data_IF_729433314581
#
_entry.id   IF_729433314581
#
_cell.length_a   1.000
_cell.length_b   1.000
_cell.length_c   1.000
_cell.angle_alpha   90.00
_cell.angle_beta   90.00
_cell.angle_gamma   90.00
#
_symmetry.space_group_name_H-M   'P 1'
#
loop_
_entity.id
_entity.type
_entity.pdbx_description
1 polymer ?
#
# COMPACT_ATOMS: atom_id res chain seq x y z
N UNK A 1 34.07 -50.93 -8.76
CA UNK A 1 33.93 -49.26 -9.31
C UNK A 1 31.66 -49.19 -9.62
N UNK A 2 31.70 -48.00 -9.32
CA UNK A 2 30.41 -47.85 -9.78
C UNK A 2 30.29 -46.88 -9.51
N UNK A 3 29.60 -45.87 -10.47
CA UNK A 3 29.75 -44.22 -10.60
C UNK A 3 28.62 -43.35 -9.53
N UNK A 4 29.65 -42.53 -8.47
CA UNK A 4 28.78 -41.78 -8.02
C UNK A 4 27.81 -40.69 -8.90
N UNK A 5 27.00 -40.81 -9.33
CA UNK A 5 26.17 -39.64 -9.89
C UNK A 5 25.89 -38.76 -8.52
N UNK A 6 26.07 -37.61 -8.35
CA UNK A 6 25.58 -36.58 -7.27
C UNK A 6 25.42 -35.66 -8.66
N UNK A 7 24.53 -35.53 -8.66
CA UNK A 7 22.68 -34.89 -9.67
C UNK A 7 23.29 -33.41 -8.40
N UNK A 8 23.68 -32.08 -9.38
CA UNK A 8 24.08 -31.03 -8.21
C UNK A 8 22.55 -30.49 -8.56
N UNK A 9 21.53 -29.72 -7.58
CA UNK A 9 21.02 -29.70 -7.32
C UNK A 9 21.41 -27.81 -7.73
N UNK A 10 21.39 -27.25 -8.77
CA UNK A 10 21.53 -25.74 -9.12
C UNK A 10 20.33 -25.16 -8.66
N UNK A 11 20.45 -24.82 -7.64
CA UNK A 11 19.78 -23.76 -6.80
C UNK A 11 19.69 -22.04 -7.52
N UNK A 12 19.28 -22.03 -8.66
CA UNK A 12 18.94 -20.81 -9.02
C UNK A 12 18.18 -20.36 -8.33
N UNK A 13 19.27 -18.83 -7.54
CA UNK A 13 18.49 -18.15 -6.72
C UNK A 13 17.81 -16.74 -7.37
N UNK A 14 16.37 -17.40 -7.56
CA UNK A 14 16.01 -15.88 -8.14
C UNK A 14 16.29 -14.67 -7.40
N UNK A 15 16.44 -13.79 -7.61
CA UNK A 15 16.68 -12.35 -7.54
C UNK A 15 15.60 -11.77 -7.05
N UNK A 16 14.90 -11.98 -6.30
CA UNK A 16 13.63 -11.01 -5.78
C UNK A 16 13.72 -10.55 -5.60
N UNK A 17 14.17 -9.11 -6.62
CA UNK A 17 14.01 -7.78 -6.33
C UNK A 17 13.31 -7.21 -5.04
N UNK A 18 13.37 -7.22 -4.30
CA UNK A 18 13.00 -6.33 -2.96
C UNK A 18 11.69 -5.66 -3.99
N UNK A 19 10.65 -6.17 -4.10
CA UNK A 19 9.32 -5.30 -4.36
C UNK A 19 9.22 -4.13 -2.94
N UNK A 20 9.13 -2.80 -3.10
CA UNK A 20 8.76 -2.26 -1.54
C UNK A 20 7.29 -2.72 -1.44
N UNK A 21 7.00 -2.81 -0.36
CA UNK A 21 5.45 -3.34 0.47
C UNK A 21 5.09 -1.99 0.39
N UNK A 22 3.70 -1.71 0.20
CA UNK A 22 2.72 -0.38 0.76
C UNK A 22 2.93 -0.49 2.36
N UNK A 23 3.08 0.93 2.59
CA UNK A 23 3.10 1.45 4.02
C UNK A 23 1.93 1.48 4.66
N UNK A 24 1.81 1.05 6.12
CA UNK A 24 0.22 0.91 7.37
C UNK A 24 0.00 2.49 6.52
N UNK A 25 0.35 3.35 6.51
CA UNK A 25 -0.26 4.78 6.34
C UNK A 25 -0.98 4.93 5.01
N UNK A 26 -0.41 4.17 3.77
CA UNK A 26 -1.51 4.00 2.75
C UNK A 26 -1.98 3.53 2.83
N UNK A 27 -2.42 1.96 2.91
CA UNK A 27 -3.48 1.54 3.35
C UNK A 27 -3.96 1.86 4.44
N UNK A 28 -3.88 2.64 5.44
CA UNK A 28 -5.12 3.23 6.37
C UNK A 28 -5.83 4.09 5.58
N UNK A 29 -4.93 5.11 4.81
CA UNK A 29 -5.78 5.88 3.98
C UNK A 29 -6.41 5.79 2.74
N UNK A 30 -6.15 4.68 2.09
CA UNK A 30 -7.20 4.06 1.13
C UNK A 30 -8.43 3.47 1.52
N UNK A 31 -8.25 2.86 2.80
CA UNK A 31 -9.65 2.44 3.81
C UNK A 31 -10.51 3.52 3.96
N UNK A 32 -9.48 4.66 4.56
CA UNK A 32 -10.39 6.01 5.27
C UNK A 32 -10.97 6.67 4.04
N UNK A 33 -10.73 6.52 2.79
CA UNK A 33 -11.16 7.13 2.04
C UNK A 33 -12.19 7.06 1.26
N UNK A 34 -11.86 5.21 1.57
CA UNK A 34 -13.21 4.25 0.76
C UNK A 34 -14.58 4.68 1.70
N UNK A 35 -14.52 4.84 3.06
CA UNK A 35 -15.46 4.67 3.95
C UNK A 35 -16.02 5.97 3.91
N UNK A 36 -14.88 6.76 3.98
CA UNK A 36 -15.85 8.59 3.94
C UNK A 36 -16.44 9.02 2.57
N UNK A 37 -15.81 8.08 0.62
CA UNK A 37 -16.61 8.49 0.14
C UNK A 37 -18.12 7.54 -0.09
N UNK A 38 -18.38 6.51 0.63
CA UNK A 38 -19.22 5.87 1.27
C UNK A 38 -20.33 6.07 2.24
N UNK A 39 -19.90 7.35 2.89
CA UNK A 39 -20.59 7.88 4.09
C UNK A 39 -21.25 8.60 3.31
N UNK A 40 -20.17 9.66 2.57
CA UNK A 40 -20.91 11.00 1.96
C UNK A 40 -21.37 10.88 0.40
N UNK A 41 -21.28 9.48 -0.06
CA UNK A 41 -21.92 9.37 -1.54
C UNK A 41 -21.13 9.87 -2.39
N UNK A 42 -19.89 10.28 -2.22
CA UNK A 42 -18.93 10.75 -3.36
C UNK A 42 -18.69 9.64 -4.33
N UNK A 43 -18.20 9.91 -5.63
CA UNK A 43 -17.37 9.37 -6.14
C UNK A 43 -16.52 8.72 -5.55
N UNK A 44 -16.04 7.13 -6.15
CA UNK A 44 -14.94 6.81 -5.10
C UNK A 44 -13.56 7.37 -5.77
N UNK A 45 -12.68 7.73 -5.06
CA UNK A 45 -11.40 8.14 -5.02
C UNK A 45 -10.87 7.27 -5.47
N UNK A 46 -9.84 7.30 -6.86
CA UNK A 46 -9.14 5.95 -7.26
C UNK A 46 -7.62 5.78 -6.31
N UNK A 47 -7.73 4.73 -5.50
CA UNK A 47 -6.50 4.56 -4.25
C UNK A 47 -5.50 3.52 -4.68
N UNK A 48 -5.72 2.87 -6.03
CA UNK A 48 -5.07 1.97 -6.37
C UNK A 48 -3.62 1.89 -6.54
N UNK A 49 -2.64 2.89 -6.88
CA UNK A 49 -1.57 3.58 -6.49
C UNK A 49 -0.69 2.90 -5.58
N UNK A 50 -1.52 3.00 -4.05
CA UNK A 50 -1.79 3.05 -2.90
C UNK A 50 -1.27 1.70 -2.18
N UNK A 51 -2.59 0.53 -3.11
CA UNK A 51 -2.40 -1.25 -2.48
C UNK A 51 -1.13 -1.67 -2.92
N UNK A 52 -1.08 -3.06 -3.08
CA UNK A 52 -0.21 -3.84 -3.17
C UNK A 52 -0.29 -4.05 -4.82
N UNK A 53 1.54 -3.94 -5.14
CA UNK A 53 1.22 -4.12 -6.74
C UNK A 53 1.11 -2.71 -7.52
N UNK A 54 0.44 -1.92 -7.04
CA UNK A 54 0.64 -0.02 -7.13
C UNK A 54 1.73 0.69 -7.63
N UNK A 55 1.41 1.36 -8.53
CA UNK A 55 2.10 2.49 -8.85
C UNK A 55 3.58 3.15 -7.59
N UNK A 56 2.98 3.17 -6.21
CA UNK A 56 3.91 3.53 -5.44
C UNK A 56 5.34 2.62 -5.17
N UNK A 57 4.96 1.44 -5.01
CA UNK A 57 5.87 0.25 -5.15
C UNK A 57 7.08 0.05 -5.82
N UNK A 58 6.99 0.67 -7.44
CA UNK A 58 7.89 0.28 -7.95
C UNK A 58 9.29 0.72 -7.59
N UNK A 59 9.57 1.49 -6.78
CA UNK A 59 10.83 2.12 -6.00
C UNK A 59 10.64 2.81 -4.65
N UNK A 60 12.34 2.62 -3.98
CA UNK A 60 12.14 2.95 -2.62
C UNK A 60 12.01 4.50 -2.58
N UNK A 61 11.77 5.31 -3.52
CA UNK A 61 11.80 6.66 -3.92
C UNK A 61 10.14 6.90 -4.17
N UNK A 62 9.48 6.24 -4.24
CA UNK A 62 8.03 6.79 -5.12
C UNK A 62 7.39 6.12 -3.80
N UNK A 63 7.93 4.72 -2.90
CA UNK A 63 7.36 4.29 -1.53
C UNK A 63 7.43 5.65 -0.66
N UNK A 64 8.78 6.14 -0.33
CA UNK A 64 8.91 7.11 0.34
C UNK A 64 7.91 8.47 -0.31
N UNK A 65 7.43 8.96 -1.18
CA UNK A 65 6.78 9.60 -1.32
C UNK A 65 5.45 9.49 -0.81
N UNK A 66 4.99 8.01 -1.62
CA UNK A 66 3.68 7.96 -1.48
C UNK A 66 3.32 7.84 0.23
N UNK A 67 4.07 7.41 0.46
CA UNK A 67 3.92 7.26 2.08
C UNK A 67 3.62 8.75 2.71
N UNK A 68 4.56 9.75 2.59
CA UNK A 68 4.21 10.89 2.88
C UNK A 68 3.18 11.50 2.54
N UNK A 69 2.88 11.09 0.90
CA UNK A 69 1.15 11.86 0.57
C UNK A 69 0.29 10.77 1.70
N UNK A 70 0.21 9.78 1.91
CA UNK A 70 -1.06 9.28 2.56
C UNK A 70 -0.91 9.77 3.96
N UNK A 71 0.29 10.43 4.59
CA UNK A 71 0.03 10.29 5.82
C UNK A 71 -0.70 12.31 5.78
N UNK A 72 -0.35 12.80 4.90
CA UNK A 72 -0.92 14.31 4.76
C UNK A 72 -2.31 13.55 4.21
N UNK A 73 -2.62 12.78 3.07
CA UNK A 73 -4.12 12.43 2.95
C UNK A 73 -4.72 12.47 4.31
N UNK A 74 -4.43 11.17 5.15
CA UNK A 74 -4.93 11.12 6.08
C UNK A 74 -5.42 11.48 6.98
N UNK A 75 -4.04 13.28 7.07
CA UNK A 75 -5.10 13.87 8.30
C UNK A 75 -5.44 14.60 7.52
N UNK A 76 -5.72 15.12 6.41
CA UNK A 76 -7.28 15.76 5.60
C UNK A 76 -8.75 15.55 6.07
N UNK A 77 -8.22 13.80 5.33
CA UNK A 77 -9.32 13.17 5.59
C UNK A 77 -10.14 13.12 6.73
N UNK A 78 -9.08 12.92 7.93
CA UNK A 78 -9.98 13.18 9.39
C UNK A 78 -10.50 14.67 10.15
N UNK A 79 -9.58 15.74 9.25
CA UNK A 79 -10.05 16.80 9.78
C UNK A 79 -11.42 16.88 9.29
N UNK A 80 -11.55 16.71 7.48
CA UNK A 80 -12.93 16.68 7.03
C UNK A 80 -13.47 15.77 7.76
N UNK A 81 -13.75 14.94 8.22
CA UNK A 81 -14.57 13.79 8.54
C UNK A 81 -15.05 14.00 9.69
N UNK A 82 -14.00 15.07 10.65
CA UNK A 82 -14.88 15.53 12.18
C UNK A 82 -15.21 17.30 11.75
N UNK A 83 -15.09 17.66 11.21
CA UNK A 83 -15.91 18.95 10.89
C UNK A 83 -17.50 18.54 9.86
N UNK A 84 -18.06 17.27 9.36
CA UNK A 84 -18.63 17.23 9.36
C UNK A 84 -19.52 16.22 10.03
N UNK A 85 -18.61 16.08 10.86
CA UNK A 85 -19.37 14.76 12.12
C UNK A 85 -19.79 13.56 12.02
N UNK A 86 -18.79 12.98 10.70
CA UNK A 86 -18.71 11.57 10.24
C UNK A 86 -18.16 11.27 11.20
N UNK A 87 -18.36 9.61 11.91
CA UNK A 87 -17.58 8.38 12.85
C UNK A 87 -16.90 7.46 11.15
N UNK A 88 -15.74 7.52 11.37
CA UNK A 88 -14.66 7.14 10.78
C UNK A 88 -13.52 6.63 11.13
N UNK A 89 -13.38 5.50 12.07
CA UNK A 89 -12.83 4.83 12.96
C UNK A 89 -11.41 4.29 12.05
N UNK A 90 -11.33 4.69 10.83
CA UNK A 90 -10.60 4.05 9.90
C UNK A 90 -9.78 4.98 9.46
N UNK A 91 -9.87 6.34 9.93
CA UNK A 91 -9.15 7.49 9.61
C UNK A 91 -8.59 8.54 11.06
N UNK A 92 -8.50 7.19 12.20
CA UNK A 92 -8.53 8.02 13.95
C UNK A 92 -7.03 7.51 13.55
#
# INVERSE_FOLDING_TARGET
MGIRRFIGISLVTAALGCATEPSDQCLAYAACQQGYDEVTGNAPVDVAQYQEGGACWDSAENAARCTDDCEAGLALLADAATDEGLELPVCD
#
